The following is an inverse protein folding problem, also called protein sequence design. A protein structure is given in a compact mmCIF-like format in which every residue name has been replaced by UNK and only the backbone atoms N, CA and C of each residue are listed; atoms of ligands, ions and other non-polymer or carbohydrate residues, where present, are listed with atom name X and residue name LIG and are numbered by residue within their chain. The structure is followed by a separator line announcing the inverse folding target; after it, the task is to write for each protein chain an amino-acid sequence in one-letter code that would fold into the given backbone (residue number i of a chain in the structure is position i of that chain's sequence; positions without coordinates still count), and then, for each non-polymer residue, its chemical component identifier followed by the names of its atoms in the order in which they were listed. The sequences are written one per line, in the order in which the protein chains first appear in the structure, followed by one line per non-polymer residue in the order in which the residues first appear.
data_IF_519974807253
#
_entry.id   IF_519974807253
#
_cell.length_a   1.000
_cell.length_b   1.000
_cell.length_c   1.000
_cell.angle_alpha   90.00
_cell.angle_beta   90.00
_cell.angle_gamma   90.00
#
_symmetry.space_group_name_H-M   'P 1'
#
loop_
_entity.id
_entity.type
_entity.pdbx_description
1 polymer ?
2 non-polymer ?
3 non-polymer ?
4 water ?
#
# COMPACT_ATOMS: atom_id res chain seq x y z
N UNK A 1 2.08 -16.54 11.41
CA UNK A 1 3.02 -17.48 10.81
C UNK A 1 4.27 -16.72 10.38
N UNK A 2 4.31 -16.23 9.15
CA UNK A 2 5.44 -15.43 8.71
C UNK A 2 5.47 -14.13 9.50
N UNK A 3 6.66 -13.52 9.55
CA UNK A 3 6.87 -12.28 10.28
C UNK A 3 7.84 -11.43 9.51
N UNK A 4 8.31 -10.32 10.12
CA UNK A 4 9.35 -9.49 9.52
C UNK A 4 10.75 -9.81 9.99
N UNK A 5 10.90 -10.04 11.29
CA UNK A 5 12.18 -10.41 11.86
C UNK A 5 12.11 -11.83 12.41
N UNK A 6 13.27 -12.40 12.71
CA UNK A 6 13.31 -13.68 13.39
C UNK A 6 13.28 -14.85 12.44
N UNK A 7 12.94 -16.01 12.99
CA UNK A 7 13.02 -17.28 12.27
C UNK A 7 12.16 -17.28 11.01
N UNK A 8 11.02 -16.60 11.07
CA UNK A 8 10.08 -16.60 9.94
C UNK A 8 10.02 -15.24 9.29
N UNK A 9 11.08 -14.45 9.51
CA UNK A 9 11.19 -13.09 8.99
C UNK A 9 11.49 -13.05 7.51
N UNK A 10 11.69 -11.83 6.98
CA UNK A 10 11.83 -11.62 5.54
C UNK A 10 12.94 -12.44 4.94
N UNK A 11 13.99 -12.70 5.71
CA UNK A 11 15.13 -13.47 5.21
C UNK A 11 14.81 -14.95 4.99
N UNK A 12 13.67 -15.40 5.50
CA UNK A 12 13.30 -16.81 5.41
C UNK A 12 11.95 -17.04 4.76
N UNK A 13 11.35 -16.00 4.18
CA UNK A 13 10.05 -16.16 3.52
C UNK A 13 10.10 -17.24 2.45
N UNK A 14 11.25 -17.41 1.80
CA UNK A 14 11.40 -18.41 0.77
C UNK A 14 11.18 -19.86 1.22
N UNK A 15 11.30 -20.11 2.52
CA UNK A 15 11.04 -21.44 3.07
C UNK A 15 9.68 -21.99 2.70
N UNK A 16 8.67 -21.12 2.74
CA UNK A 16 7.32 -21.52 2.42
C UNK A 16 6.76 -20.80 1.20
N UNK A 17 7.39 -19.70 0.77
CA UNK A 17 6.86 -18.87 -0.33
C UNK A 17 7.98 -18.58 -1.31
N UNK A 18 8.18 -19.48 -2.26
CA UNK A 18 9.36 -19.46 -3.10
C UNK A 18 9.61 -18.14 -3.83
N UNK A 19 8.55 -17.51 -4.31
CA UNK A 19 8.71 -16.30 -5.11
C UNK A 19 9.33 -15.18 -4.30
N UNK A 20 9.09 -15.17 -3.00
CA UNK A 20 9.69 -14.15 -2.13
C UNK A 20 11.21 -14.16 -2.20
N UNK A 21 11.79 -15.34 -2.39
CA UNK A 21 13.25 -15.49 -2.46
C UNK A 21 13.81 -15.59 -3.87
N UNK A 22 13.03 -16.11 -4.81
CA UNK A 22 13.51 -16.39 -6.17
C UNK A 22 13.15 -15.32 -7.19
N UNK A 23 12.08 -14.57 -6.95
CA UNK A 23 11.70 -13.56 -7.92
C UNK A 23 12.72 -12.44 -8.06
N UNK A 24 12.83 -11.94 -9.28
CA UNK A 24 13.73 -10.82 -9.60
C UNK A 24 12.96 -9.63 -10.16
N UNK A 25 11.66 -9.59 -9.89
CA UNK A 25 10.79 -8.47 -10.24
C UNK A 25 9.94 -8.11 -9.02
N UNK A 26 10.62 -7.89 -7.90
CA UNK A 26 9.98 -7.69 -6.63
C UNK A 26 9.80 -6.24 -6.22
N UNK A 27 8.85 -6.03 -5.31
CA UNK A 27 8.58 -4.75 -4.66
C UNK A 27 8.92 -4.96 -3.17
N UNK A 28 9.44 -3.93 -2.46
CA UNK A 28 9.62 -2.52 -2.80
C UNK A 28 10.96 -2.16 -3.41
N UNK A 29 11.00 -0.94 -3.96
CA UNK A 29 12.20 -0.40 -4.59
C UNK A 29 12.38 1.07 -4.20
N UNK A 30 13.57 1.59 -4.46
CA UNK A 30 13.84 3.02 -4.38
C UNK A 30 13.57 3.63 -5.73
N UNK A 31 12.53 4.45 -5.79
CA UNK A 31 12.17 5.14 -7.03
C UNK A 31 13.06 6.36 -7.14
N UNK A 32 14.22 6.17 -7.76
CA UNK A 32 15.20 7.25 -7.80
C UNK A 32 15.42 7.70 -9.23
N UNK A 33 16.07 6.84 -10.00
CA UNK A 33 16.26 7.10 -11.41
C UNK A 33 15.04 6.59 -12.16
N UNK A 34 14.51 7.42 -13.07
CA UNK A 34 13.30 7.11 -13.81
C UNK A 34 13.42 7.48 -15.27
N UNK A 35 12.53 6.89 -16.06
CA UNK A 35 12.42 7.11 -17.48
C UNK A 35 11.12 7.85 -17.77
N UNK A 36 11.24 8.95 -18.52
CA UNK A 36 10.10 9.73 -18.93
C UNK A 36 9.33 8.97 -19.99
N UNK A 37 8.05 8.78 -19.77
CA UNK A 37 7.20 8.02 -20.67
C UNK A 37 5.82 8.64 -20.81
N UNK A 38 5.15 8.32 -21.90
CA UNK A 38 3.79 8.80 -22.15
C UNK A 38 2.78 7.84 -21.58
N UNK A 39 2.35 8.13 -20.34
CA UNK A 39 1.49 7.25 -19.55
C UNK A 39 0.08 7.83 -19.43
N UNK A 40 -0.92 6.96 -19.52
CA UNK A 40 -2.31 7.37 -19.42
C UNK A 40 -2.64 7.76 -17.98
N UNK A 41 -3.53 8.73 -17.81
CA UNK A 41 -3.98 8.98 -16.43
C UNK A 41 -4.72 7.80 -15.83
N UNK A 42 -4.54 7.54 -14.54
CA UNK A 42 -5.33 6.50 -13.90
C UNK A 42 -6.76 6.95 -13.78
N UNK A 43 -7.68 6.00 -13.84
CA UNK A 43 -9.06 6.27 -13.55
C UNK A 43 -9.38 5.62 -12.21
N UNK A 44 -9.51 6.44 -11.18
CA UNK A 44 -9.79 5.98 -9.81
C UNK A 44 -11.13 6.53 -9.42
N UNK A 45 -12.10 5.63 -9.32
CA UNK A 45 -13.49 5.98 -9.11
C UNK A 45 -13.91 5.30 -7.81
N UNK A 46 -13.71 5.99 -6.69
CA UNK A 46 -14.02 5.44 -5.38
C UNK A 46 -15.29 6.10 -4.85
N UNK A 47 -16.36 5.32 -4.77
CA UNK A 47 -17.70 5.85 -4.47
C UNK A 47 -18.34 5.19 -3.26
N UNK A 48 -17.62 4.29 -2.60
CA UNK A 48 -18.14 3.54 -1.48
C UNK A 48 -17.64 3.99 -0.12
N UNK A 49 -17.57 3.05 0.81
CA UNK A 49 -17.29 3.32 2.21
C UNK A 49 -16.26 2.35 2.75
N UNK A 50 -15.45 2.85 3.68
CA UNK A 50 -14.62 1.98 4.50
C UNK A 50 -15.47 1.50 5.66
N UNK A 51 -15.57 0.19 5.83
CA UNK A 51 -16.46 -0.40 6.83
C UNK A 51 -15.81 -0.79 8.16
N UNK A 52 -14.54 -1.19 8.12
CA UNK A 52 -13.92 -1.82 9.26
C UNK A 52 -12.41 -1.86 9.07
N UNK A 53 -11.72 -2.06 10.19
CA UNK A 53 -10.31 -2.38 10.22
C UNK A 53 -10.11 -3.78 10.75
N UNK A 54 -9.15 -4.50 10.15
CA UNK A 54 -8.77 -5.84 10.58
C UNK A 54 -7.29 -5.83 10.87
N UNK A 55 -6.91 -6.40 12.02
CA UNK A 55 -5.50 -6.56 12.36
C UNK A 55 -5.20 -8.05 12.26
N UNK A 56 -4.50 -8.44 11.20
CA UNK A 56 -4.16 -9.85 10.99
C UNK A 56 -2.77 -10.20 11.49
N UNK A 57 -2.20 -9.33 12.33
CA UNK A 57 -0.89 -9.52 12.88
C UNK A 57 0.23 -9.14 11.93
N UNK A 58 -0.12 -8.65 10.73
CA UNK A 58 0.88 -8.22 9.74
C UNK A 58 0.75 -6.75 9.38
N UNK A 59 -0.50 -6.27 9.42
CA UNK A 59 -0.83 -4.90 9.08
C UNK A 59 -2.19 -4.57 9.65
N UNK A 60 -2.56 -3.30 9.51
CA UNK A 60 -3.92 -2.84 9.73
C UNK A 60 -4.53 -2.67 8.34
N UNK A 61 -5.59 -3.43 8.08
CA UNK A 61 -6.24 -3.48 6.78
C UNK A 61 -7.64 -2.92 6.87
N UNK A 62 -7.99 -2.05 5.94
CA UNK A 62 -9.31 -1.48 5.82
C UNK A 62 -10.08 -2.17 4.71
N UNK A 63 -11.29 -2.62 5.02
CA UNK A 63 -12.16 -3.20 4.05
C UNK A 63 -13.28 -2.24 3.62
N UNK A 64 -13.89 -2.57 2.49
CA UNK A 64 -14.76 -1.64 1.78
C UNK A 64 -16.11 -2.21 1.47
N UNK A 65 -17.02 -1.29 1.19
CA UNK A 65 -18.28 -1.59 0.54
C UNK A 65 -18.45 -0.63 -0.64
N UNK A 66 -19.36 -0.96 -1.54
CA UNK A 66 -19.64 -0.09 -2.66
C UNK A 66 -18.75 -0.30 -3.86
N UNK A 67 -18.75 0.70 -4.73
CA UNK A 67 -18.01 0.63 -5.97
C UNK A 67 -16.76 1.49 -5.87
N UNK A 68 -15.61 0.84 -5.85
CA UNK A 68 -14.33 1.51 -5.78
C UNK A 68 -13.41 0.83 -6.77
N UNK A 69 -13.15 1.51 -7.88
CA UNK A 69 -12.60 0.87 -9.04
C UNK A 69 -11.43 1.63 -9.62
N UNK A 70 -10.37 0.90 -9.97
CA UNK A 70 -9.25 1.40 -10.76
C UNK A 70 -9.39 0.83 -12.17
N UNK A 71 -9.43 1.71 -13.17
CA UNK A 71 -9.41 1.28 -14.57
C UNK A 71 -8.12 1.75 -15.19
N UNK A 72 -7.35 0.81 -15.71
CA UNK A 72 -6.06 1.11 -16.34
C UNK A 72 -5.74 -0.06 -17.27
N UNK A 73 -5.08 0.23 -18.38
CA UNK A 73 -4.63 -0.82 -19.30
C UNK A 73 -5.81 -1.61 -19.89
N UNK A 74 -6.99 -1.01 -19.91
CA UNK A 74 -8.19 -1.66 -20.42
C UNK A 74 -8.80 -2.70 -19.50
N UNK A 75 -8.29 -2.76 -18.28
CA UNK A 75 -8.75 -3.73 -17.28
C UNK A 75 -9.38 -2.99 -16.12
N UNK A 76 -10.35 -3.66 -15.50
CA UNK A 76 -11.13 -3.12 -14.41
C UNK A 76 -10.71 -3.82 -13.12
N UNK A 77 -10.10 -3.07 -12.22
CA UNK A 77 -9.53 -3.62 -10.99
C UNK A 77 -10.33 -3.05 -9.80
N UNK A 78 -11.05 -3.90 -9.09
CA UNK A 78 -11.85 -3.45 -7.96
C UNK A 78 -10.99 -3.40 -6.72
N UNK A 79 -11.15 -2.33 -5.95
CA UNK A 79 -10.43 -2.20 -4.69
C UNK A 79 -10.90 -3.26 -3.71
N UNK A 80 -9.96 -4.09 -3.27
CA UNK A 80 -10.24 -5.17 -2.35
C UNK A 80 -10.03 -4.77 -0.88
N UNK A 81 -9.04 -3.93 -0.66
CA UNK A 81 -8.66 -3.49 0.68
C UNK A 81 -7.54 -2.48 0.52
N UNK A 82 -7.32 -1.68 1.56
CA UNK A 82 -6.07 -0.97 1.68
C UNK A 82 -5.46 -1.21 3.03
N UNK A 83 -4.15 -1.07 3.13
CA UNK A 83 -3.46 -1.32 4.40
C UNK A 83 -2.20 -0.50 4.48
N UNK A 84 -1.50 -0.61 5.62
CA UNK A 84 -0.43 0.32 5.94
C UNK A 84 0.86 -0.36 6.32
N UNK A 85 1.96 0.36 6.06
CA UNK A 85 3.29 -0.03 6.48
C UNK A 85 3.94 1.15 7.17
N UNK A 86 4.60 0.86 8.30
CA UNK A 86 5.41 1.80 9.04
C UNK A 86 6.77 1.16 9.32
N UNK A 87 7.87 1.75 8.78
CA UNK A 87 7.96 2.89 7.88
C UNK A 87 7.50 2.49 6.48
N UNK A 88 7.65 3.38 5.51
CA UNK A 88 7.32 3.04 4.13
C UNK A 88 8.20 1.90 3.63
N UNK A 89 7.71 1.23 2.62
CA UNK A 89 8.44 0.15 1.97
C UNK A 89 9.18 0.69 0.76
N UNK A 90 8.45 1.27 -0.20
CA UNK A 90 9.11 1.96 -1.31
C UNK A 90 9.75 3.26 -0.80
N UNK A 91 10.77 3.74 -1.47
CA UNK A 91 11.35 5.06 -1.22
C UNK A 91 11.10 5.92 -2.44
N UNK A 92 11.05 7.23 -2.25
CA UNK A 92 11.01 8.18 -3.36
C UNK A 92 12.28 9.00 -3.34
N UNK A 93 13.07 8.90 -4.40
CA UNK A 93 14.32 9.64 -4.49
C UNK A 93 15.21 9.45 -3.27
N UNK A 94 15.34 8.20 -2.82
CA UNK A 94 16.21 7.87 -1.74
C UNK A 94 15.63 8.12 -0.36
N UNK A 95 14.43 8.69 -0.33
CA UNK A 95 13.75 8.99 0.94
C UNK A 95 12.72 7.95 1.33
N UNK A 96 12.86 7.45 2.55
CA UNK A 96 11.86 6.60 3.17
C UNK A 96 10.87 7.48 3.93
N UNK A 97 9.59 7.18 3.80
CA UNK A 97 8.53 7.94 4.48
C UNK A 97 8.11 7.24 5.76
N UNK A 98 7.42 7.96 6.66
CA UNK A 98 7.04 7.34 7.93
C UNK A 98 5.92 6.32 7.78
N UNK A 99 5.14 6.42 6.70
CA UNK A 99 3.91 5.66 6.54
C UNK A 99 3.63 5.54 5.04
N UNK A 100 3.25 4.34 4.62
CA UNK A 100 2.84 4.10 3.22
C UNK A 100 1.53 3.29 3.22
N UNK A 101 0.56 3.70 2.40
CA UNK A 101 -0.69 2.97 2.21
C UNK A 101 -0.64 2.24 0.88
N UNK A 102 -1.11 0.99 0.87
CA UNK A 102 -1.28 0.20 -0.34
C UNK A 102 -2.75 -0.07 -0.57
N UNK A 103 -3.25 0.46 -1.68
CA UNK A 103 -4.63 0.22 -2.11
C UNK A 103 -4.56 -0.95 -3.12
N UNK A 104 -5.05 -2.10 -2.71
CA UNK A 104 -4.85 -3.33 -3.45
C UNK A 104 -6.11 -3.66 -4.21
N UNK A 105 -5.98 -3.77 -5.53
CA UNK A 105 -7.10 -4.00 -6.42
C UNK A 105 -6.94 -5.30 -7.19
N UNK A 106 -8.05 -5.90 -7.59
CA UNK A 106 -7.98 -7.10 -8.42
C UNK A 106 -9.03 -7.06 -9.50
N UNK A 107 -8.68 -7.49 -10.70
CA UNK A 107 -9.71 -7.79 -11.69
C UNK A 107 -10.55 -8.98 -11.21
N UNK A 108 -11.72 -9.15 -11.80
CA UNK A 108 -12.58 -10.27 -11.43
C UNK A 108 -11.89 -11.62 -11.72
N UNK A 109 -10.92 -11.62 -12.64
CA UNK A 109 -10.17 -12.84 -12.92
C UNK A 109 -9.01 -13.08 -11.95
N UNK A 110 -8.69 -12.08 -11.14
CA UNK A 110 -7.72 -12.20 -10.05
C UNK A 110 -6.42 -11.45 -10.21
N UNK A 111 -6.28 -10.68 -11.30
CA UNK A 111 -5.04 -9.97 -11.59
C UNK A 111 -4.92 -8.72 -10.73
N UNK A 112 -3.74 -8.49 -10.15
CA UNK A 112 -3.59 -7.50 -9.08
C UNK A 112 -2.90 -6.19 -9.50
N UNK A 113 -3.35 -5.09 -8.89
CA UNK A 113 -2.74 -3.78 -9.10
C UNK A 113 -2.78 -3.02 -7.80
N UNK A 114 -1.66 -2.43 -7.45
CA UNK A 114 -1.54 -1.68 -6.21
C UNK A 114 -1.29 -0.21 -6.51
N UNK A 115 -2.08 0.66 -5.88
CA UNK A 115 -1.81 2.08 -5.86
C UNK A 115 -1.22 2.39 -4.48
N UNK A 116 0.00 2.96 -4.47
CA UNK A 116 0.69 3.28 -3.24
C UNK A 116 0.66 4.78 -3.01
N UNK A 117 0.40 5.15 -1.76
CA UNK A 117 0.37 6.53 -1.35
C UNK A 117 1.30 6.68 -0.15
N UNK A 118 2.28 7.55 -0.28
CA UNK A 118 3.12 7.90 0.86
C UNK A 118 2.40 8.90 1.74
N UNK A 119 2.62 8.81 3.05
CA UNK A 119 2.13 9.79 4.00
C UNK A 119 3.32 10.38 4.70
N UNK A 120 3.54 11.67 4.50
CA UNK A 120 4.61 12.35 5.21
C UNK A 120 4.02 13.11 6.37
N UNK A 121 4.90 13.51 7.29
CA UNK A 121 4.52 14.33 8.42
C UNK A 121 4.01 15.68 7.98
N UNK A 122 3.01 16.17 8.70
CA UNK A 122 2.53 17.53 8.54
C UNK A 122 2.07 17.99 9.91
N UNK A 123 1.75 19.27 10.03
CA UNK A 123 1.41 19.83 11.34
C UNK A 123 0.04 19.39 11.81
N UNK A 124 -0.85 19.18 10.85
CA UNK A 124 -2.24 18.94 11.17
C UNK A 124 -2.54 17.46 11.09
N UNK A 125 -3.38 17.00 12.01
CA UNK A 125 -3.93 15.66 11.92
C UNK A 125 -4.68 15.54 10.60
N UNK A 126 -4.48 14.44 9.88
CA UNK A 126 -5.29 14.16 8.68
C UNK A 126 -6.69 13.73 9.11
N UNK A 127 -7.72 14.45 8.66
CA UNK A 127 -9.08 14.21 9.15
C UNK A 127 -9.60 12.83 8.81
N UNK A 128 -9.29 12.36 7.60
CA UNK A 128 -9.72 11.04 7.17
C UNK A 128 -9.02 9.94 7.96
N UNK A 129 -7.73 10.11 8.26
CA UNK A 129 -7.06 9.18 9.14
C UNK A 129 -7.58 9.22 10.55
N UNK A 130 -7.97 10.39 11.04
CA UNK A 130 -8.56 10.47 12.35
C UNK A 130 -9.80 9.61 12.38
N UNK A 131 -10.66 9.75 11.37
CA UNK A 131 -11.85 8.92 11.29
C UNK A 131 -11.49 7.44 11.20
N UNK A 132 -10.57 7.11 10.31
CA UNK A 132 -10.22 5.73 10.06
C UNK A 132 -9.61 5.06 11.29
N UNK A 133 -8.73 5.77 11.99
CA UNK A 133 -7.94 5.17 13.06
C UNK A 133 -8.46 5.43 14.46
N UNK A 134 -9.72 5.84 14.56
CA UNK A 134 -10.26 6.21 15.88
C UNK A 134 -10.18 5.04 16.85
N UNK A 135 -10.32 3.84 16.32
CA UNK A 135 -10.11 2.62 17.10
C UNK A 135 -9.35 1.63 16.22
N UNK A 136 -8.13 1.28 16.62
CA UNK A 136 -7.31 0.35 15.87
C UNK A 136 -7.36 -1.01 16.57
N UNK A 137 -7.82 -2.06 15.88
CA UNK A 137 -7.99 -3.37 16.52
C UNK A 137 -6.65 -4.00 16.88
N UNK A 138 -6.65 -4.80 17.95
CA UNK A 138 -5.47 -5.56 18.29
C UNK A 138 -5.35 -6.83 17.48
N UNK A 139 -4.23 -7.52 17.63
CA UNK A 139 -3.92 -8.66 16.79
C UNK A 139 -5.00 -9.73 16.83
N UNK A 140 -5.42 -10.18 15.65
CA UNK A 140 -6.42 -11.22 15.55
C UNK A 140 -7.84 -10.70 15.68
N UNK A 141 -7.99 -9.38 15.68
CA UNK A 141 -9.32 -8.77 15.85
C UNK A 141 -9.67 -7.76 14.74
N UNK A 142 -10.95 -7.40 14.73
CA UNK A 142 -11.56 -6.52 13.75
C UNK A 142 -12.31 -5.45 14.53
N UNK A 143 -12.44 -4.23 13.99
CA UNK A 143 -13.32 -3.22 14.55
C UNK A 143 -14.09 -2.54 13.45
N UNK A 144 -15.39 -2.42 13.64
CA UNK A 144 -16.24 -1.69 12.72
C UNK A 144 -15.95 -0.20 12.86
N UNK A 145 -15.83 0.52 11.75
CA UNK A 145 -15.63 1.97 11.87
C UNK A 145 -16.85 2.62 12.54
N UNK A 146 -16.61 3.55 13.45
CA UNK A 146 -17.70 4.29 14.10
C UNK A 146 -18.40 5.24 13.12
N UNK A 147 -17.62 5.82 12.20
CA UNK A 147 -18.10 6.89 11.33
C UNK A 147 -17.87 6.63 9.86
N UNK A 148 -18.67 7.28 9.03
CA UNK A 148 -18.59 7.14 7.57
C UNK A 148 -17.27 7.68 7.03
N UNK A 149 -16.77 7.06 5.95
CA UNK A 149 -15.50 7.43 5.34
C UNK A 149 -15.46 6.89 3.91
N UNK A 150 -15.23 7.76 2.92
CA UNK A 150 -15.00 7.32 1.53
C UNK A 150 -13.50 7.25 1.25
N UNK A 151 -12.99 6.10 0.76
CA UNK A 151 -11.55 5.98 0.59
C UNK A 151 -10.95 7.00 -0.40
N UNK A 152 -11.79 7.57 -1.26
CA UNK A 152 -11.35 8.58 -2.23
C UNK A 152 -10.60 9.71 -1.55
N UNK A 153 -11.05 10.02 -0.34
CA UNK A 153 -10.56 11.17 0.38
C UNK A 153 -9.17 10.93 0.97
N UNK A 154 -8.68 9.70 0.92
CA UNK A 154 -7.34 9.40 1.38
C UNK A 154 -6.32 9.49 0.25
N UNK A 155 -6.77 9.55 -1.00
CA UNK A 155 -5.83 9.72 -2.10
C UNK A 155 -5.37 11.17 -2.16
N UNK A 156 -4.13 11.42 -2.61
CA UNK A 156 -3.70 12.80 -2.86
C UNK A 156 -4.55 13.43 -3.94
N UNK A 157 -4.59 14.76 -3.96
CA UNK A 157 -5.35 15.48 -4.97
C UNK A 157 -4.75 15.29 -6.36
N UNK A 158 -3.44 15.48 -6.45
CA UNK A 158 -2.71 15.30 -7.70
C UNK A 158 -2.52 13.81 -7.90
N UNK A 159 -2.74 13.34 -9.13
CA UNK A 159 -2.79 11.92 -9.43
C UNK A 159 -1.66 11.46 -10.34
N UNK A 160 -0.61 12.25 -10.49
CA UNK A 160 0.55 11.81 -11.26
C UNK A 160 1.19 10.68 -10.48
N UNK A 161 1.79 9.72 -11.20
CA UNK A 161 2.32 8.53 -10.58
C UNK A 161 3.60 8.05 -11.24
N UNK A 162 4.34 7.23 -10.50
CA UNK A 162 5.39 6.39 -11.04
C UNK A 162 4.81 5.02 -11.29
N UNK A 163 5.22 4.39 -12.39
CA UNK A 163 4.76 3.04 -12.68
C UNK A 163 5.89 2.06 -12.80
N UNK A 164 5.72 0.90 -12.17
CA UNK A 164 6.63 -0.21 -12.40
C UNK A 164 5.89 -1.53 -12.25
N UNK A 165 6.56 -2.58 -12.73
CA UNK A 165 6.07 -3.94 -12.72
C UNK A 165 6.76 -4.62 -11.56
N UNK A 166 5.99 -5.14 -10.61
CA UNK A 166 6.59 -5.74 -9.44
C UNK A 166 5.77 -6.87 -8.83
N UNK A 167 5.72 -6.88 -7.50
CA UNK A 167 5.19 -8.03 -6.76
C UNK A 167 4.40 -7.56 -5.56
N UNK A 168 3.74 -8.50 -4.91
CA UNK A 168 3.27 -8.26 -3.55
C UNK A 168 4.47 -8.13 -2.67
N UNK A 169 4.38 -7.30 -1.62
CA UNK A 169 5.51 -7.10 -0.71
C UNK A 169 5.39 -8.01 0.50
N UNK A 170 4.37 -8.85 0.53
CA UNK A 170 4.19 -9.84 1.58
C UNK A 170 3.97 -11.21 0.95
N UNK A 171 4.30 -12.28 1.67
CA UNK A 171 4.04 -13.63 1.18
C UNK A 171 2.64 -13.77 0.63
N UNK A 172 2.48 -14.37 -0.56
CA UNK A 172 3.45 -15.12 -1.38
C UNK A 172 4.35 -14.33 -2.34
N UNK A 173 4.37 -13.00 -2.23
CA UNK A 173 5.21 -12.13 -3.03
C UNK A 173 5.00 -12.33 -4.52
N UNK A 174 3.75 -12.57 -4.91
CA UNK A 174 3.42 -12.90 -6.28
C UNK A 174 3.86 -11.80 -7.21
N UNK A 175 4.37 -12.19 -8.39
CA UNK A 175 4.75 -11.22 -9.40
C UNK A 175 3.64 -10.96 -10.41
N UNK A 176 3.92 -10.12 -11.40
CA UNK A 176 2.89 -9.72 -12.35
C UNK A 176 1.94 -8.68 -11.78
N UNK A 177 2.42 -7.94 -10.80
CA UNK A 177 1.61 -6.92 -10.11
C UNK A 177 1.99 -5.54 -10.61
N UNK A 178 1.01 -4.81 -11.14
CA UNK A 178 1.22 -3.41 -11.51
C UNK A 178 1.31 -2.54 -10.27
N UNK A 179 2.33 -1.70 -10.22
CA UNK A 179 2.51 -0.72 -9.16
C UNK A 179 2.41 0.70 -9.70
N UNK A 180 1.53 1.48 -9.06
CA UNK A 180 1.36 2.89 -9.37
C UNK A 180 1.59 3.64 -8.07
N UNK A 181 2.74 4.30 -7.97
CA UNK A 181 3.09 5.00 -6.74
C UNK A 181 2.82 6.47 -6.95
N UNK A 182 1.92 7.02 -6.16
CA UNK A 182 1.56 8.43 -6.37
C UNK A 182 2.75 9.33 -6.08
N UNK A 183 2.98 10.32 -6.94
CA UNK A 183 4.15 11.19 -6.78
C UNK A 183 4.01 12.17 -5.60
N UNK A 184 2.78 12.56 -5.30
CA UNK A 184 2.49 13.51 -4.22
C UNK A 184 2.16 12.75 -2.93
N UNK A 185 2.93 12.98 -1.86
CA UNK A 185 2.52 12.37 -0.59
C UNK A 185 1.27 13.01 -0.01
N UNK A 186 0.48 12.19 0.67
CA UNK A 186 -0.52 12.67 1.58
C UNK A 186 0.17 13.05 2.90
N UNK A 187 -0.62 13.61 3.81
CA UNK A 187 -0.12 14.03 5.11
C UNK A 187 -0.74 13.22 6.24
N UNK A 188 0.08 12.94 7.25
CA UNK A 188 -0.35 12.33 8.51
C UNK A 188 0.47 13.02 9.58
N UNK A 189 -0.13 13.39 10.70
CA UNK A 189 0.71 13.95 11.75
C UNK A 189 1.63 12.87 12.29
N UNK A 190 2.72 13.31 12.90
CA UNK A 190 3.64 12.40 13.54
C UNK A 190 2.92 11.56 14.61
N UNK A 191 2.00 12.19 15.33
CA UNK A 191 1.26 11.45 16.36
C UNK A 191 0.40 10.35 15.74
N UNK A 192 -0.22 10.62 14.60
CA UNK A 192 -1.05 9.61 13.93
C UNK A 192 -0.23 8.43 13.46
N UNK A 193 0.91 8.69 12.85
CA UNK A 193 1.76 7.63 12.36
C UNK A 193 2.29 6.81 13.53
N UNK A 194 2.63 7.48 14.62
CA UNK A 194 3.13 6.80 15.82
C UNK A 194 2.06 5.89 16.41
N UNK A 195 0.82 6.34 16.37
CA UNK A 195 -0.30 5.53 16.84
C UNK A 195 -0.39 4.21 16.06
N UNK A 196 -0.25 4.29 14.73
CA UNK A 196 -0.29 3.09 13.89
C UNK A 196 0.93 2.22 14.08
N UNK A 197 2.09 2.84 14.12
CA UNK A 197 3.33 2.11 14.27
C UNK A 197 3.40 1.33 15.58
N UNK A 198 2.85 1.92 16.64
CA UNK A 198 2.86 1.24 17.93
C UNK A 198 1.99 -0.01 17.93
N UNK A 199 1.01 -0.10 17.02
CA UNK A 199 0.22 -1.31 16.88
C UNK A 199 0.92 -2.29 15.93
N UNK A 200 1.37 -1.81 14.77
CA UNK A 200 1.90 -2.70 13.72
C UNK A 200 3.34 -3.13 13.91
N UNK A 201 4.11 -2.28 14.58
CA UNK A 201 5.57 -2.42 14.63
C UNK A 201 6.16 -2.15 13.26
N UNK A 202 7.40 -2.61 13.08
CA UNK A 202 8.10 -2.41 11.83
C UNK A 202 7.71 -3.48 10.84
N UNK A 203 6.80 -3.13 9.92
CA UNK A 203 6.31 -4.09 8.94
C UNK A 203 6.64 -3.68 7.52
N UNK A 204 7.84 -3.11 7.36
CA UNK A 204 8.37 -2.75 6.04
C UNK A 204 9.38 -3.78 5.55
N UNK A 205 9.12 -4.35 4.38
CA UNK A 205 10.06 -5.26 3.74
C UNK A 205 11.27 -4.47 3.21
N UNK A 206 12.49 -5.03 3.34
CA UNK A 206 13.65 -4.34 2.78
C UNK A 206 13.55 -4.13 1.25
N UNK A 207 14.27 -3.12 0.78
CA UNK A 207 14.34 -2.80 -0.65
C UNK A 207 14.92 -3.95 -1.48
N UNK A 208 14.37 -4.05 -2.68
CA UNK A 208 14.70 -5.08 -3.63
C UNK A 208 15.36 -4.44 -4.84
N UNK A 209 16.19 -5.20 -5.56
CA UNK A 209 16.84 -4.62 -6.72
C UNK A 209 15.91 -4.45 -7.91
N UNK A 210 16.15 -3.39 -8.67
CA UNK A 210 15.40 -3.11 -9.88
C UNK A 210 15.64 -4.14 -10.98
N UNK A 211 16.86 -4.64 -11.05
CA UNK A 211 17.25 -5.63 -12.05
C UNK A 211 17.06 -5.07 -13.47
N UNK A 212 16.27 -5.72 -14.32
CA UNK A 212 16.17 -5.30 -15.71
C UNK A 212 15.04 -4.29 -15.96
N UNK A 213 14.30 -3.95 -14.92
CA UNK A 213 13.18 -3.02 -15.03
C UNK A 213 13.61 -1.58 -15.18
N UNK A 214 12.75 -0.79 -15.82
CA UNK A 214 12.81 0.66 -15.71
C UNK A 214 11.53 1.18 -15.02
N UNK A 215 11.70 2.22 -14.23
CA UNK A 215 10.59 2.90 -13.57
C UNK A 215 10.18 4.06 -14.46
N UNK A 216 8.88 4.18 -14.69
CA UNK A 216 8.35 5.16 -15.62
C UNK A 216 7.65 6.29 -14.89
N UNK A 217 7.74 7.48 -15.44
CA UNK A 217 6.94 8.60 -14.95
C UNK A 217 6.54 9.52 -16.07
X LIG B 1 1.42 -3.47 1.56
X LIG C 1 9.08 -4.16 -16.55
#
# INVERSE_FOLDING_TARGET
EWSYTGEHGTEHWGDSFATCAEGVNQTPIDINQTTQAELAPLHLDYEGQVTELVNNGHTIQANLTGKNTLTVDGKTFELKQFHFHTPSENYLKGKQYPLEAHFVHATDKGELAVVAVMFDFGPRSNNELTTLLASIPSKGQTVELKEALNPADLLPRDREYYRFNGSLTTPPCSEGVRWFVMQEPQTSSKAQTEKLQAVMGNNARPLQPLNARLILE
ZN ZN
CL CL
#
